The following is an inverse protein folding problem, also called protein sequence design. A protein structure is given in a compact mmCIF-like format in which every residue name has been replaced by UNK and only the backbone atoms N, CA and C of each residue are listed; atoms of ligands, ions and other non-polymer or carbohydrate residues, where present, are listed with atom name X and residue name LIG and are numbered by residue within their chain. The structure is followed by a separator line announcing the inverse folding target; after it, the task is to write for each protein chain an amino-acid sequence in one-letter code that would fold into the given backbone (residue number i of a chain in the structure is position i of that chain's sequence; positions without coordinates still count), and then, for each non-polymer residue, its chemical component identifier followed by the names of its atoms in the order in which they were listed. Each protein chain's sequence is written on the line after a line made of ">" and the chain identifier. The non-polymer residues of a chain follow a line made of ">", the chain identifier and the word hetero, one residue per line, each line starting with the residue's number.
data_IF_088881908930
#
_entry.id   IF_088881908930
#
_cell.length_a   1.000
_cell.length_b   1.000
_cell.length_c   1.000
_cell.angle_alpha   90.00
_cell.angle_beta   90.00
_cell.angle_gamma   90.00
#
_symmetry.space_group_name_H-M   'P 1'
#
loop_
_entity.id
_entity.type
_entity.pdbx_description
1 polymer ?
#
# COMPACT_ATOMS: atom_id res chain seq x y z
N UNK A 1 17.91 -20.88 19.54
CA UNK A 1 17.54 -22.23 18.58
C UNK A 1 18.67 -21.50 17.24
N UNK A 2 17.77 -20.08 16.33
CA UNK A 2 18.16 -19.69 15.26
C UNK A 2 19.98 -18.78 15.32
N UNK A 3 20.75 -18.53 16.42
CA UNK A 3 22.24 -18.39 16.65
C UNK A 3 22.91 -19.14 16.69
N UNK A 4 22.14 -20.69 17.23
CA UNK A 4 23.23 -21.69 17.45
C UNK A 4 22.67 -22.76 15.87
N UNK A 5 21.61 -22.52 15.26
CA UNK A 5 21.89 -23.30 14.20
C UNK A 5 22.83 -22.08 13.00
N UNK A 6 23.38 -21.17 13.06
CA UNK A 6 24.58 -20.36 12.58
C UNK A 6 23.76 -19.72 11.47
N UNK A 7 22.28 -19.76 11.60
CA UNK A 7 21.53 -18.79 10.47
C UNK A 7 21.58 -17.23 11.05
N UNK A 8 22.35 -16.75 12.39
CA UNK A 8 22.51 -15.26 12.90
C UNK A 8 23.96 -15.49 13.07
N UNK A 9 24.53 -14.32 13.50
CA UNK A 9 25.52 -14.00 14.25
C UNK A 9 27.04 -13.47 13.64
N UNK A 10 28.38 -13.94 13.92
CA UNK A 10 29.81 -13.98 13.40
C UNK A 10 29.52 -14.34 12.07
N UNK A 11 29.52 -15.19 11.64
CA UNK A 11 28.95 -15.58 10.28
C UNK A 11 27.86 -16.55 9.75
N UNK A 12 26.81 -15.47 9.34
CA UNK A 12 25.45 -15.67 9.09
C UNK A 12 25.28 -16.52 7.82
N UNK A 13 24.79 -18.04 8.21
CA UNK A 13 24.38 -18.63 6.66
C UNK A 13 26.02 -19.39 6.34
N UNK A 14 27.36 -19.03 7.11
CA UNK A 14 28.25 -19.43 6.32
C UNK A 14 28.79 -18.62 5.24
N UNK A 15 28.42 -17.39 5.06
CA UNK A 15 28.88 -16.32 3.92
C UNK A 15 29.96 -15.43 4.26
N UNK A 16 30.33 -15.26 5.85
CA UNK A 16 31.49 -14.42 6.15
C UNK A 16 30.89 -13.11 6.47
N UNK A 17 29.64 -13.18 6.30
CA UNK A 17 28.97 -11.89 7.25
C UNK A 17 28.30 -11.92 8.50
N UNK A 18 28.90 -10.99 9.08
CA UNK A 18 28.42 -10.94 10.39
C UNK A 18 27.24 -9.86 10.77
N UNK A 19 26.12 -10.36 11.33
CA UNK A 19 24.36 -10.14 11.18
C UNK A 19 23.97 -10.85 12.47
N UNK A 20 23.55 -9.85 13.42
CA UNK A 20 22.81 -9.85 14.76
C UNK A 20 21.59 -9.36 14.64
N UNK A 21 20.66 -9.93 15.41
CA UNK A 21 19.54 -9.24 15.25
C UNK A 21 19.09 -9.14 16.68
N UNK A 22 18.87 -7.94 17.27
CA UNK A 22 18.06 -7.57 18.70
C UNK A 22 16.46 -7.15 18.56
N UNK A 23 15.86 -8.00 19.44
CA UNK A 23 14.31 -7.42 20.06
C UNK A 23 14.27 -6.45 21.11
N UNK A 24 14.11 -4.95 20.55
CA UNK A 24 13.82 -4.24 21.34
C UNK A 24 12.60 -4.31 21.40
N UNK A 25 11.40 -4.31 22.72
CA UNK A 25 10.09 -4.26 23.11
C UNK A 25 9.88 -2.56 23.41
N UNK A 26 9.00 -2.17 22.64
CA UNK A 26 8.21 -1.03 23.04
C UNK A 26 7.58 -0.92 24.24
N UNK A 27 7.23 0.59 24.41
CA UNK A 27 6.20 0.92 26.04
C UNK A 27 4.80 1.01 25.48
N UNK A 28 4.57 0.78 24.65
CA UNK A 28 2.71 1.03 24.06
C UNK A 28 2.44 2.35 23.70
N UNK A 29 3.18 2.85 23.25
CA UNK A 29 2.97 3.95 22.28
C UNK A 29 3.16 4.29 21.05
N UNK A 30 1.76 4.52 20.46
CA UNK A 30 1.55 4.44 18.79
C UNK A 30 2.44 5.33 18.25
N UNK A 31 2.70 6.53 19.01
CA UNK A 31 4.05 7.56 17.90
C UNK A 31 5.17 6.84 18.31
N UNK A 32 5.53 5.96 18.80
CA UNK A 32 6.70 5.25 18.32
C UNK A 32 7.35 4.64 17.30
N UNK A 33 5.87 4.16 16.58
CA UNK A 33 5.71 3.32 15.51
C UNK A 33 5.95 4.54 14.28
N UNK A 34 6.12 5.60 14.37
CA UNK A 34 6.56 6.70 13.58
C UNK A 34 8.47 6.58 13.17
N UNK A 35 8.35 6.50 11.94
CA UNK A 35 10.39 6.10 11.54
C UNK A 35 11.13 6.71 12.45
N UNK A 36 11.03 8.11 12.68
CA UNK A 36 12.63 8.99 13.84
C UNK A 36 11.97 9.27 14.74
N UNK A 37 10.47 8.77 15.74
CA UNK A 37 10.49 8.35 16.61
C UNK A 37 11.09 6.67 17.84
N UNK A 38 10.69 6.12 16.16
CA UNK A 38 10.95 4.96 16.89
C UNK A 38 12.47 4.82 17.56
N UNK A 39 13.68 5.51 16.25
CA UNK A 39 14.93 5.60 16.77
C UNK A 39 14.92 6.13 18.17
N UNK A 40 14.37 7.48 18.46
CA UNK A 40 14.85 8.18 19.44
C UNK A 40 14.20 7.16 20.99
N UNK A 41 13.30 5.96 20.59
CA UNK A 41 12.41 5.41 21.34
C UNK A 41 13.20 4.22 21.89
N UNK A 42 14.35 3.58 21.00
CA UNK A 42 15.33 2.89 21.42
C UNK A 42 16.53 3.12 21.44
N UNK A 43 16.95 4.44 21.42
CA UNK A 43 17.83 5.24 22.15
C UNK A 43 17.70 5.46 23.53
N UNK A 44 16.63 5.25 24.12
CA UNK A 44 16.26 5.17 25.32
C UNK A 44 15.36 6.46 25.75
N UNK A 45 15.65 7.23 24.84
CA UNK A 45 14.85 8.62 25.29
C UNK A 45 13.07 8.86 24.84
N UNK A 46 12.47 9.77 24.69
CA UNK A 46 11.22 9.77 24.65
C UNK A 46 10.44 9.83 23.29
N UNK A 47 9.87 9.12 22.79
CA UNK A 47 9.91 8.96 20.96
C UNK A 47 9.09 10.00 20.69
N UNK A 48 9.55 11.10 20.72
CA UNK A 48 9.25 12.58 19.77
C UNK A 48 9.82 12.18 18.44
N UNK A 49 9.06 12.41 17.32
CA UNK A 49 9.65 12.27 15.88
C UNK A 49 10.99 13.25 16.27
N UNK A 50 11.92 13.31 15.09
CA UNK A 50 13.06 14.18 14.86
C UNK A 50 12.84 15.10 13.59
N UNK A 51 12.87 16.25 13.93
CA UNK A 51 12.72 16.99 12.67
C UNK A 51 13.57 16.40 11.12
N UNK A 52 12.73 16.41 10.35
CA UNK A 52 13.98 16.02 8.81
C UNK A 52 14.03 17.33 8.01
N UNK A 53 15.36 17.79 8.00
CA UNK A 53 16.40 17.26 8.11
C UNK A 53 16.86 16.84 9.26
N UNK A 54 18.20 16.13 9.64
CA UNK A 54 18.56 14.83 8.84
C UNK A 54 17.62 14.02 8.62
N UNK A 55 18.17 13.29 7.23
CA UNK A 55 17.20 12.17 7.04
C UNK A 55 17.70 10.95 8.20
N UNK A 56 16.94 9.83 8.49
CA UNK A 56 17.48 8.55 8.63
C UNK A 56 18.61 7.59 8.26
N UNK A 57 18.69 7.92 6.57
CA UNK A 57 19.46 6.95 6.01
C UNK A 57 20.71 7.59 6.14
N UNK A 58 20.74 9.11 6.28
CA UNK A 58 22.41 9.94 6.31
C UNK A 58 22.71 9.40 8.07
N UNK A 59 21.70 9.93 8.96
CA UNK A 59 22.01 9.67 10.54
C UNK A 59 20.55 9.50 11.43
N UNK A 60 20.67 7.88 11.74
CA UNK A 60 19.60 7.38 11.88
C UNK A 60 19.82 7.12 13.52
N UNK A 61 20.33 5.78 13.75
CA UNK A 61 19.77 5.23 14.95
C UNK A 61 21.48 5.16 15.71
N UNK A 62 21.84 5.85 16.74
CA UNK A 62 23.05 6.23 17.78
C UNK A 62 23.66 7.17 16.67
N UNK A 63 23.23 7.55 15.52
CA UNK A 63 24.22 8.79 14.55
C UNK A 63 24.25 7.97 13.76
N UNK A 64 23.90 6.82 13.41
CA UNK A 64 24.67 5.72 11.91
C UNK A 64 23.59 5.81 10.91
N UNK A 65 23.97 5.52 9.68
CA UNK A 65 22.88 5.42 8.52
C UNK A 65 22.26 4.25 8.97
N UNK A 66 20.24 4.60 9.13
CA UNK A 66 19.54 3.36 9.46
C UNK A 66 18.65 3.72 8.41
N UNK A 67 17.66 2.56 8.15
CA UNK A 67 16.75 2.51 7.09
C UNK A 67 15.56 2.26 7.86
N UNK A 68 14.20 2.45 8.54
CA UNK A 68 13.22 2.07 8.99
C UNK A 68 11.92 1.12 8.17
N UNK A 69 12.18 -0.26 8.21
CA UNK A 69 11.12 -1.01 7.41
C UNK A 69 9.88 -1.60 8.29
N UNK A 70 9.03 -1.70 7.89
CA UNK A 70 7.91 -2.32 8.07
C UNK A 70 8.01 -3.82 8.18
N UNK A 71 7.59 -5.05 9.09
CA UNK A 71 7.87 -6.40 8.90
C UNK A 71 6.97 -6.61 7.59
N UNK A 72 5.90 -6.19 7.79
CA UNK A 72 4.60 -6.65 6.36
C UNK A 72 4.08 -6.00 5.83
N UNK A 73 3.40 -6.22 5.17
CA UNK A 73 2.13 -5.42 4.42
C UNK A 73 1.05 -6.17 3.89
N UNK A 74 0.41 -6.61 5.00
CA UNK A 74 -1.14 -7.38 4.94
C UNK A 74 -2.26 -6.27 4.93
N UNK A 75 -3.32 -7.06 4.35
CA UNK A 75 -4.39 -6.41 4.55
C UNK A 75 -5.54 -6.54 5.89
N UNK A 76 -5.89 -5.86 6.98
CA UNK A 76 -6.42 -6.27 8.38
C UNK A 76 -7.43 -5.41 8.12
N UNK A 77 -8.78 -6.31 7.49
CA UNK A 77 -9.86 -6.00 7.84
C UNK A 77 -10.93 -5.59 9.01
N UNK A 78 -11.28 -5.08 9.74
CA UNK A 78 -11.88 -5.15 10.52
C UNK A 78 -13.19 -4.08 10.54
N UNK A 79 -13.42 -4.63 11.96
CA UNK A 79 -15.11 -3.57 11.99
C UNK A 79 -16.10 -4.05 11.57
N UNK A 80 -17.04 -3.37 10.90
CA UNK A 80 -18.78 -4.33 10.51
C UNK A 80 -18.30 -4.98 9.52
N UNK A 81 -17.69 -5.96 9.41
CA UNK A 81 -17.75 -7.05 8.50
C UNK A 81 -18.37 -8.19 9.19
N UNK A 82 -18.56 -9.09 8.25
CA UNK A 82 -19.56 -10.21 8.90
C UNK A 82 -18.04 -11.45 9.71
N UNK A 83 -17.09 -11.17 9.06
CA UNK A 83 -16.09 -12.35 9.25
C UNK A 83 -14.66 -11.16 8.99
N UNK A 84 -14.11 -10.33 10.40
CA UNK A 84 -12.91 -9.71 10.37
C UNK A 84 -11.91 -10.77 10.24
N UNK A 85 -11.17 -10.32 9.45
CA UNK A 85 -9.53 -10.94 9.41
C UNK A 85 -8.80 -10.33 8.54
N UNK A 86 -7.39 -10.42 8.78
CA UNK A 86 -6.22 -10.40 8.43
C UNK A 86 -5.86 -11.34 7.35
N UNK A 87 -5.87 -11.26 6.08
CA UNK A 87 -5.44 -11.60 5.07
C UNK A 87 -4.27 -10.49 4.02
N UNK A 88 -3.44 -11.85 3.76
CA UNK A 88 -2.82 -11.90 1.90
C UNK A 88 -3.27 -11.88 0.48
N UNK A 89 -3.15 -10.43 0.66
CA UNK A 89 -3.79 -10.73 -0.94
C UNK A 89 -3.17 -9.36 -1.98
N UNK A 90 -3.74 -9.80 -3.65
CA UNK A 90 -2.97 -8.68 -4.47
C UNK A 90 -3.53 -7.16 -4.03
N UNK A 91 -2.14 -6.62 -3.83
CA UNK A 91 -2.26 -5.03 -4.73
C UNK A 91 -3.08 -4.82 -5.39
N UNK A 92 -4.00 -3.64 -5.01
CA UNK A 92 -5.21 -3.13 -6.27
C UNK A 92 -6.50 -4.08 -6.43
N UNK A 93 -6.42 -5.23 -5.70
CA UNK A 93 -7.99 -5.79 -5.54
C UNK A 93 -8.64 -4.54 -5.15
N UNK A 94 -10.12 -4.66 -5.70
CA UNK A 94 -11.17 -3.85 -5.55
C UNK A 94 -11.48 -4.02 -4.26
N UNK A 95 -11.99 -3.02 -3.19
CA UNK A 95 -11.87 -2.72 -1.81
C UNK A 95 -13.43 -3.76 -1.64
N UNK A 96 -14.24 -3.49 -2.61
CA UNK A 96 -15.87 -4.79 -2.10
C UNK A 96 -15.37 -5.85 -2.44
N UNK A 97 -14.66 -6.52 -3.33
CA UNK A 97 -14.37 -7.98 -3.70
C UNK A 97 -13.11 -8.32 -2.68
N UNK A 98 -12.42 -7.69 -2.29
CA UNK A 98 -11.71 -8.05 -0.67
C UNK A 98 -12.75 -8.03 0.41
N UNK A 99 -13.43 -7.57 0.76
CA UNK A 99 -14.45 -7.40 1.61
C UNK A 99 -15.43 -8.85 1.63
N UNK A 100 -15.97 -8.91 0.82
CA UNK A 100 -16.80 -9.87 -0.30
C UNK A 100 -16.18 -11.51 0.26
N UNK A 101 -15.27 -11.44 -0.83
CA UNK A 101 -14.32 -12.96 -0.58
C UNK A 101 -13.75 -13.30 0.34
N UNK A 102 -13.29 -12.46 1.25
CA UNK A 102 -12.49 -12.79 2.33
C UNK A 102 -12.96 -12.76 3.38
N UNK A 103 -14.30 -11.93 3.76
CA UNK A 103 -14.71 -11.28 5.08
C UNK A 103 -16.04 -11.67 4.67
N UNK A 104 -16.75 -12.33 4.17
CA UNK A 104 -18.68 -12.75 3.87
C UNK A 104 -19.16 -11.15 3.53
N UNK A 105 -18.71 -10.09 3.08
CA UNK A 105 -19.40 -8.89 3.07
C UNK A 105 -19.55 -8.03 4.54
N UNK A 106 -20.34 -6.90 4.25
CA UNK A 106 -19.99 -6.07 5.44
C UNK A 106 -21.61 -6.49 5.77
N UNK A 107 -22.27 -6.19 7.13
CA UNK A 107 -22.81 -6.56 8.07
C UNK A 107 -24.36 -6.27 7.45
N UNK A 108 -25.23 -6.85 6.94
CA UNK A 108 -26.35 -6.45 6.51
C UNK A 108 -25.95 -6.09 5.11
N UNK A 109 -25.17 -6.53 4.77
CA UNK A 109 -24.87 -6.04 2.87
C UNK A 109 -24.41 -4.81 2.87
N UNK A 110 -23.80 -4.94 1.36
CA UNK A 110 -23.04 -4.05 0.58
C UNK A 110 -23.54 -2.20 1.09
N UNK A 111 -25.39 -2.38 0.84
CA UNK A 111 -25.84 -1.40 0.86
C UNK A 111 -26.11 -0.69 2.25
N UNK A 112 -25.87 -1.37 3.27
CA UNK A 112 -25.49 -0.83 4.26
C UNK A 112 -24.65 0.03 4.81
N UNK A 113 -23.30 -0.35 4.08
CA UNK A 113 -22.17 0.36 4.29
C UNK A 113 -22.06 1.65 4.28
N UNK A 114 -21.80 2.16 5.50
CA UNK A 114 -22.03 4.10 5.59
C UNK A 114 -20.20 4.49 5.05
N UNK A 115 -19.24 3.82 5.34
CA UNK A 115 -18.21 4.61 5.23
C UNK A 115 -17.09 3.58 5.79
N UNK A 116 -15.78 3.63 5.06
CA UNK A 116 -14.73 2.94 5.08
C UNK A 116 -13.47 3.77 5.57
N UNK A 117 -12.25 3.03 6.59
CA UNK A 117 -10.89 3.86 6.49
C UNK A 117 -10.03 2.45 5.60
N UNK A 118 -9.58 2.93 4.42
CA UNK A 118 -8.79 1.89 3.57
C UNK A 118 -8.01 1.57 4.35
N UNK A 119 -7.10 2.40 5.10
CA UNK A 119 -5.97 2.02 5.76
C UNK A 119 -5.95 1.67 7.22
N UNK A 120 -5.01 2.45 7.63
CA UNK A 120 -4.92 2.70 9.71
C UNK A 120 -6.08 3.87 9.77
N UNK A 121 -5.61 3.98 10.98
CA UNK A 121 -6.81 5.40 11.70
C UNK A 121 -6.24 6.90 10.94
N UNK A 122 -5.15 6.89 10.45
CA UNK A 122 -4.31 7.93 9.64
C UNK A 122 -4.75 8.13 8.78
N UNK A 123 -5.32 7.10 7.82
CA UNK A 123 -6.21 7.49 6.39
C UNK A 123 -7.88 8.64 7.10
N UNK A 124 -8.23 9.15 5.89
CA UNK A 124 -9.77 9.65 5.96
C UNK A 124 -10.86 8.46 5.47
N UNK A 125 -11.98 8.62 6.26
CA UNK A 125 -12.80 8.43 6.39
C UNK A 125 -13.47 8.27 4.30
N UNK A 126 -14.06 7.06 3.81
CA UNK A 126 -14.30 7.07 2.94
C UNK A 126 -15.76 6.87 2.75
N UNK A 127 -16.63 7.84 2.31
CA UNK A 127 -17.82 7.41 2.41
C UNK A 127 -18.46 6.65 1.21
N UNK A 128 -19.82 5.26 1.02
CA UNK A 128 -19.55 4.73 0.00
C UNK A 128 -20.13 5.21 -1.40
N UNK A 129 -20.38 6.81 -1.26
CA UNK A 129 -20.32 7.39 -2.63
C UNK A 129 -18.98 7.87 -3.36
N UNK A 130 -18.20 7.67 -2.64
CA UNK A 130 -16.44 7.57 -3.35
C UNK A 130 -15.51 6.47 -3.57
N UNK A 131 -16.47 5.66 -3.16
CA UNK A 131 -15.67 4.00 -3.72
C UNK A 131 -15.76 4.04 -4.75
N UNK A 132 -16.94 3.91 -5.64
CA UNK A 132 -17.58 3.69 -6.87
C UNK A 132 -16.57 4.04 -8.03
N UNK A 133 -16.51 5.36 -8.39
CA UNK A 133 -15.04 5.78 -9.39
C UNK A 133 -13.78 5.16 -9.11
N UNK A 134 -13.34 4.42 -7.97
CA UNK A 134 -12.43 3.09 -7.67
C UNK A 134 -12.90 2.04 -7.75
N UNK A 135 -13.92 1.33 -7.40
CA UNK A 135 -14.37 0.14 -7.80
C UNK A 135 -14.92 -0.06 -9.31
N UNK A 136 -15.62 0.54 -9.78
CA UNK A 136 -15.86 0.39 -10.99
C UNK A 136 -14.59 0.93 -11.91
N UNK A 137 -14.64 2.13 -11.71
CA UNK A 137 -12.81 2.39 -12.44
C UNK A 137 -12.03 1.14 -12.67
N UNK A 138 -11.45 0.82 -11.42
CA UNK A 138 -10.18 -0.31 -11.64
C UNK A 138 -10.91 -1.49 -12.83
N UNK A 139 -11.97 -1.96 -12.24
CA UNK A 139 -12.15 -2.72 -12.68
C UNK A 139 -12.30 -2.75 -14.89
N UNK A 140 -12.66 -1.72 -14.92
CA UNK A 140 -13.04 -0.95 -16.23
C UNK A 140 -11.70 -0.63 -16.77
N UNK A 141 -10.82 -0.24 -16.37
CA UNK A 141 -9.17 0.02 -16.67
C UNK A 141 -8.77 -1.56 -16.54
N UNK A 142 -9.08 -2.65 -15.74
CA UNK A 142 -8.66 -3.87 -15.95
C UNK A 142 -8.95 -4.42 -17.34
N UNK A 143 -10.16 -4.53 -17.63
CA UNK A 143 -10.97 -5.34 -18.58
C UNK A 143 -10.24 -4.50 -20.01
N UNK A 144 -10.12 -3.16 -20.00
CA UNK A 144 -9.49 -2.71 -21.18
C UNK A 144 -8.29 -2.63 -21.47
N UNK A 145 -7.65 -3.26 -20.39
CA UNK A 145 -5.96 -2.66 -21.02
C UNK A 145 -5.35 -4.37 -21.12
N UNK A 146 -6.65 -5.72 -20.31
CA UNK A 146 -6.55 -7.02 -21.02
C UNK A 146 -6.80 -7.36 -23.03
N UNK A 147 -7.72 -6.03 -23.42
CA UNK A 147 -7.93 -5.65 -24.54
C UNK A 147 -7.11 -5.43 -25.38
N UNK A 148 -6.18 -4.44 -25.12
CA UNK A 148 -5.07 -4.15 -25.41
C UNK A 148 -4.04 -5.10 -25.65
N UNK A 149 -3.53 -6.35 -24.67
CA UNK A 149 -2.55 -7.23 -24.24
C UNK A 149 -3.12 -7.93 -25.39
N UNK A 150 -4.79 -8.55 -25.53
CA UNK A 150 -4.98 -9.70 -26.92
C UNK A 150 -5.00 -8.80 -27.92
N UNK A 151 -4.84 -7.62 -28.66
CA UNK A 151 -4.77 -7.07 -29.40
C UNK A 151 -6.37 -6.62 -30.57
N UNK A 152 -7.19 -6.81 -29.29
CA UNK A 152 -8.73 -6.75 -30.03
C UNK A 152 -8.74 -5.05 -29.77
N UNK A 153 -8.43 -4.45 -29.20
CA UNK A 153 -8.79 -2.87 -28.40
C UNK A 153 -8.63 -2.00 -30.03
N UNK A 154 -9.97 -1.52 -29.94
CA UNK A 154 -9.94 -0.18 -31.15
C UNK A 154 -8.95 1.28 -30.88
N UNK A 155 -8.75 2.22 -31.62
CA UNK A 155 -7.87 3.30 -31.41
C UNK A 155 -8.60 4.41 -30.79
N UNK A 156 -10.34 4.31 -30.53
CA UNK A 156 -10.81 5.00 -29.85
C UNK A 156 -11.24 4.89 -28.25
N UNK A 157 -11.06 3.47 -27.99
CA UNK A 157 -11.08 2.75 -26.86
C UNK A 157 -9.23 3.65 -25.83
N UNK A 158 -8.49 3.85 -26.21
CA UNK A 158 -7.06 5.00 -25.70
C UNK A 158 -7.76 6.58 -25.30
N UNK A 159 -8.70 6.65 -25.85
CA UNK A 159 -9.47 8.26 -25.60
C UNK A 159 -10.60 7.81 -24.57
N UNK A 160 -11.05 6.63 -24.47
CA UNK A 160 -12.16 6.49 -23.59
C UNK A 160 -11.18 5.91 -22.27
N UNK A 161 -9.96 5.23 -22.47
CA UNK A 161 -9.16 4.79 -21.46
C UNK A 161 -8.88 5.94 -20.30
N UNK A 162 -7.90 6.97 -21.16
CA UNK A 162 -7.87 7.99 -20.78
C UNK A 162 -8.97 8.94 -20.21
N UNK A 163 -9.83 9.22 -19.94
CA UNK A 163 -10.65 9.60 -19.80
C UNK A 163 -11.84 8.82 -18.35
N UNK A 164 -12.12 7.79 -18.45
CA UNK A 164 -11.77 6.95 -17.12
C UNK A 164 -10.56 7.23 -16.47
N UNK A 165 -9.72 7.22 -17.13
CA UNK A 165 -8.55 7.15 -16.05
C UNK A 165 -8.45 8.56 -15.02
N UNK A 166 -8.77 9.57 -15.98
CA UNK A 166 -9.30 11.46 -15.28
C UNK A 166 -10.16 11.20 -14.59
N UNK A 167 -11.27 10.48 -14.77
CA UNK A 167 -12.28 10.32 -14.13
C UNK A 167 -12.27 9.85 -12.34
N UNK A 168 -11.47 8.92 -12.08
CA UNK A 168 -10.91 8.06 -11.46
C UNK A 168 -9.62 9.23 -10.34
N UNK A 169 -9.34 10.33 -10.95
CA UNK A 169 -7.71 11.16 -10.83
C UNK A 169 -8.33 11.99 -9.83
N UNK A 170 -7.72 12.41 -8.53
CA UNK A 170 -8.53 13.18 -7.63
C UNK A 170 -10.20 13.18 -7.51
N UNK A 171 -10.60 12.12 -7.78
CA UNK A 171 -12.30 11.71 -7.45
C UNK A 171 -12.52 11.22 -6.56
N UNK A 172 -11.11 10.37 -5.88
CA UNK A 172 -11.41 9.27 -4.74
C UNK A 172 -10.49 9.87 -3.68
N UNK A 173 -10.39 9.46 -2.64
CA UNK A 173 -10.51 9.86 -1.16
C UNK A 173 -8.71 9.75 -0.77
N UNK A 174 -8.49 8.28 -1.57
CA UNK A 174 -6.94 7.67 -1.16
C UNK A 174 -6.37 7.78 -2.42
N UNK A 175 -5.07 7.15 -2.39
CA UNK A 175 -4.59 7.47 -3.54
C UNK A 175 -4.41 6.32 -4.28
N UNK A 176 -5.22 5.27 -3.94
CA UNK A 176 -5.29 3.90 -4.71
C UNK A 176 -5.55 4.34 -5.93
N UNK A 177 -6.82 4.66 -6.56
CA UNK A 177 -7.27 5.50 -7.70
C UNK A 177 -6.42 5.69 -8.26
N UNK A 178 -5.32 6.88 -8.25
CA UNK A 178 -4.10 7.70 -8.50
C UNK A 178 -3.53 6.50 -8.81
N UNK A 179 -3.05 5.43 -7.83
CA UNK A 179 -1.98 4.91 -8.01
C UNK A 179 -2.52 3.51 -9.15
N UNK A 180 -3.73 3.77 -9.45
CA UNK A 180 -4.37 2.56 -10.44
C UNK A 180 -4.45 3.83 -11.84
N UNK A 181 -4.87 4.93 -11.79
CA UNK A 181 -4.90 5.65 -12.78
C UNK A 181 -3.60 5.92 -13.50
N UNK A 182 -2.88 6.30 -12.56
CA UNK A 182 -1.34 6.72 -13.18
C UNK A 182 0.10 5.95 -13.85
N UNK A 183 -0.39 4.72 -13.68
CA UNK A 183 0.39 3.58 -14.73
C UNK A 183 -0.07 3.33 -16.45
N UNK A 184 -1.94 3.82 -16.55
CA UNK A 184 -2.76 3.56 -17.51
C UNK A 184 -2.21 4.93 -18.14
N UNK A 185 -2.08 6.17 -17.49
CA UNK A 185 -2.43 7.38 -18.19
C UNK A 185 -0.60 7.32 -18.93
N UNK A 186 0.11 6.60 -18.29
CA UNK A 186 2.01 6.79 -18.79
C UNK A 186 1.67 5.94 -20.31
N UNK A 187 1.07 4.64 -19.65
CA UNK A 187 1.18 3.84 -20.69
C UNK A 187 0.64 4.45 -22.09
N UNK A 188 -0.78 4.89 -22.00
CA UNK A 188 -1.11 5.70 -23.20
C UNK A 188 -0.39 7.05 -23.69
N UNK A 189 0.11 7.72 -22.84
CA UNK A 189 0.94 9.06 -23.26
C UNK A 189 2.06 8.11 -24.40
N UNK A 190 2.84 7.32 -23.86
CA UNK A 190 4.08 6.80 -24.37
C UNK A 190 3.29 5.97 -25.94
N UNK A 191 2.24 5.11 -25.88
CA UNK A 191 1.92 4.80 -27.16
C UNK A 191 1.21 5.92 -28.20
N UNK A 192 0.87 6.78 -27.65
CA UNK A 192 0.29 8.26 -28.78
C UNK A 192 1.63 8.63 -28.81
N UNK A 193 2.97 9.07 -28.38
CA UNK A 193 4.01 9.43 -28.54
C UNK A 193 4.58 8.71 -29.82
N UNK A 194 4.83 7.02 -29.36
CA UNK A 194 5.47 6.58 -29.99
C UNK A 194 4.43 6.56 -31.77
N UNK A 195 3.24 6.39 -31.82
CA UNK A 195 2.59 6.63 -32.90
C UNK A 195 2.73 8.04 -33.63
N UNK A 196 3.29 8.93 -33.22
CA UNK A 196 3.59 10.04 -33.97
C UNK A 196 4.40 10.16 -34.61
N UNK A 197 5.63 9.22 -33.96
CA UNK A 197 6.85 8.84 -34.48
C UNK A 197 7.26 8.14 -35.72
N UNK A 198 6.27 7.05 -35.40
CA UNK A 198 6.06 6.06 -36.95
C UNK A 198 5.10 6.32 -38.23
#
# INVERSE_FOLDING_TARGET
>A
MIFQAGYLGKDCCGTGYCFDVFVHRGAGAYICGEETALLESIEGKQGKPRLKPPFPADIGLFGCPTTVTNVETLFCVSGHVVNPCTVEEEMSIPLKDLIERHCGGVIGGWDNLLAIIPGGSSVPLIPKKFCTPCREGCNWLNKVMWRFVDGRAKPDEIDMLWEISRHMEGHTICALADAAAWPVQVTLICIKILSTLL
#
